data_IF_775679953838
#
_entry.id   IF_775679953838
#
_cell.length_a   1.000
_cell.length_b   1.000
_cell.length_c   1.000
_cell.angle_alpha   90.00
_cell.angle_beta   90.00
_cell.angle_gamma   90.00
#
_symmetry.space_group_name_H-M   'P 1'
#
loop_
_entity.id
_entity.type
_entity.pdbx_description
1 polymer ?
#
# COMPACT_ATOMS: atom_id res chain seq x y z
N UNK A 1 -18.53 18.92 9.32
CA UNK A 1 -19.13 18.02 8.77
C UNK A 1 -17.91 17.16 7.67
N UNK A 2 -17.89 16.09 8.22
CA UNK A 2 -17.05 14.80 7.89
C UNK A 2 -16.85 14.76 5.92
N UNK A 3 -16.10 15.17 5.46
CA UNK A 3 -16.31 15.36 3.78
C UNK A 3 -16.56 13.64 3.16
N UNK A 4 -16.48 12.80 4.10
CA UNK A 4 -16.88 11.63 3.72
C UNK A 4 -18.42 10.69 4.03
N UNK A 5 -18.63 11.76 4.68
CA UNK A 5 -20.36 11.29 4.68
C UNK A 5 -21.21 11.71 4.07
N UNK A 6 -20.96 12.77 3.30
CA UNK A 6 -21.47 13.18 2.19
C UNK A 6 -21.22 12.93 0.43
N UNK A 7 -21.75 12.14 -0.61
CA UNK A 7 -21.15 12.19 -1.67
C UNK A 7 -20.92 13.19 -2.61
N UNK A 8 -21.96 14.33 -2.13
CA UNK A 8 -22.02 15.20 -3.00
C UNK A 8 -20.38 16.48 -2.91
N UNK A 9 -19.73 15.51 -2.53
CA UNK A 9 -18.37 16.72 -1.35
C UNK A 9 -17.54 16.82 -2.72
N UNK A 10 -17.49 17.95 -3.46
CA UNK A 10 -16.96 18.38 -4.65
C UNK A 10 -14.78 18.23 -3.82
N UNK A 11 -14.26 17.41 -5.59
CA UNK A 11 -12.91 16.91 -5.55
C UNK A 11 -12.77 15.16 -4.39
N UNK A 12 -13.53 15.04 -3.96
CA UNK A 12 -13.43 12.83 -3.71
C UNK A 12 -12.80 12.57 -4.56
N UNK A 13 -13.20 12.74 -6.51
CA UNK A 13 -12.83 12.13 -7.04
C UNK A 13 -11.28 12.00 -7.51
N UNK A 14 -10.82 14.04 -7.01
CA UNK A 14 -9.15 13.49 -7.26
C UNK A 14 -8.47 12.78 -6.15
N UNK A 15 -9.20 12.67 -4.76
CA UNK A 15 -8.50 12.01 -4.09
C UNK A 15 -8.18 10.53 -4.62
N UNK A 16 -9.06 9.88 -4.80
CA UNK A 16 -9.36 8.82 -5.42
C UNK A 16 -8.54 8.51 -6.87
N UNK A 17 -8.39 9.25 -7.33
CA UNK A 17 -7.61 9.33 -8.74
C UNK A 17 -5.88 9.59 -8.37
N UNK A 18 -5.50 10.10 -6.91
CA UNK A 18 -4.31 10.41 -6.77
C UNK A 18 -3.93 8.76 -5.96
N UNK A 19 -4.67 8.72 -5.34
CA UNK A 19 -4.38 6.75 -4.78
C UNK A 19 -4.10 6.06 -5.52
N UNK A 20 -5.15 6.23 -6.75
CA UNK A 20 -5.01 5.27 -8.02
C UNK A 20 -3.44 5.02 -8.35
N UNK A 21 -3.16 6.46 -8.94
CA UNK A 21 -1.95 7.13 -9.47
C UNK A 21 -0.48 6.61 -8.60
N UNK A 22 -1.01 6.76 -7.46
CA UNK A 22 0.51 6.28 -6.69
C UNK A 22 0.87 5.03 -6.71
N UNK A 23 -0.71 4.26 -6.48
CA UNK A 23 -0.46 2.80 -6.12
C UNK A 23 0.05 2.16 -7.62
N UNK A 24 -0.47 2.80 -8.87
CA UNK A 24 0.21 2.15 -10.08
C UNK A 24 1.93 2.13 -9.81
N UNK A 25 2.23 3.48 -9.57
CA UNK A 25 3.47 4.25 -9.61
C UNK A 25 4.42 2.77 -8.57
N UNK A 26 4.12 2.62 -7.04
CA UNK A 26 4.49 1.86 -6.37
C UNK A 26 4.38 0.72 -6.86
N UNK A 27 3.81 -0.14 -7.42
CA UNK A 27 3.37 -1.38 -8.19
C UNK A 27 4.60 -1.70 -9.40
N UNK A 28 4.85 -0.50 -9.99
CA UNK A 28 6.02 -0.60 -10.93
C UNK A 28 6.76 -0.28 -10.39
N UNK A 29 7.24 0.37 -9.07
CA UNK A 29 8.79 0.38 -8.67
C UNK A 29 8.76 -1.29 -7.75
N UNK A 30 8.02 -1.61 -7.21
CA UNK A 30 8.16 -3.30 -6.90
C UNK A 30 8.63 -4.09 -8.15
N UNK A 31 7.50 -4.24 -9.22
CA UNK A 31 8.21 -5.25 -10.21
C UNK A 31 9.55 -4.33 -11.27
N UNK A 32 9.69 -3.51 -11.09
CA UNK A 32 10.83 -2.73 -11.78
C UNK A 32 12.18 -2.88 -10.62
N UNK A 33 12.25 -3.40 -9.12
CA UNK A 33 13.27 -3.79 -8.41
C UNK A 33 13.89 -5.08 -9.04
N UNK A 34 15.42 -4.55 -8.57
CA UNK A 34 16.70 -5.80 -9.29
C UNK A 34 16.49 -5.75 -10.85
N UNK A 35 16.00 -5.26 -11.80
CA UNK A 35 15.85 -5.50 -13.10
C UNK A 35 16.36 -3.90 -13.65
N UNK A 36 16.96 -4.11 -14.95
CA UNK A 36 17.16 -2.66 -15.75
C UNK A 36 16.21 -0.98 -15.75
N UNK A 37 14.70 -1.89 -15.33
CA UNK A 37 13.86 -1.22 -15.39
C UNK A 37 13.73 0.17 -13.99
N UNK A 38 14.33 -0.35 -13.14
CA UNK A 38 14.72 0.35 -12.29
C UNK A 38 15.22 1.94 -12.14
N UNK A 39 16.60 1.98 -13.16
CA UNK A 39 16.85 3.21 -13.39
C UNK A 39 15.96 4.27 -14.14
N UNK A 40 15.08 3.70 -14.54
CA UNK A 40 13.82 4.38 -15.21
C UNK A 40 12.48 4.75 -14.14
N UNK A 41 12.21 4.18 -13.51
CA UNK A 41 11.63 3.81 -12.46
C UNK A 41 12.08 3.03 -11.03
N UNK A 42 12.88 4.53 -10.37
CA UNK A 42 13.60 4.46 -8.84
C UNK A 42 12.61 4.34 -7.96
N UNK A 43 13.45 3.21 -7.46
CA UNK A 43 12.61 2.97 -5.70
C UNK A 43 12.14 4.75 -5.33
N UNK A 44 11.20 4.36 -4.46
CA UNK A 44 11.22 5.68 -3.39
C UNK A 44 11.69 5.43 -1.91
N UNK A 45 12.68 6.12 -1.10
CA UNK A 45 12.83 5.86 0.25
C UNK A 45 11.66 6.59 1.09
N UNK A 46 10.40 6.56 0.34
CA UNK A 46 9.19 7.19 1.46
C UNK A 46 7.98 5.96 1.48
N UNK A 47 7.71 5.22 2.42
CA UNK A 47 6.84 4.77 2.69
C UNK A 47 5.37 4.93 2.74
N UNK A 48 4.90 6.07 3.45
CA UNK A 48 4.04 6.69 3.54
C UNK A 48 3.96 7.86 3.40
N UNK A 49 2.67 8.80 2.23
CA UNK A 49 2.17 10.19 1.85
C UNK A 49 1.10 10.08 2.67
N UNK A 50 1.14 11.32 3.31
CA UNK A 50 -0.28 12.27 3.56
C UNK A 50 -0.55 13.36 1.80
N UNK A 51 -1.46 13.28 1.71
CA UNK A 51 -2.01 14.20 0.95
C UNK A 51 -3.38 15.18 1.40
N UNK A 52 -3.74 15.97 0.66
CA UNK A 52 -5.10 16.50 1.00
C UNK A 52 -5.28 17.35 -0.84
N UNK A 53 -6.63 17.52 -1.20
CA UNK A 53 -6.64 18.41 -1.87
C UNK A 53 -7.40 19.34 -1.51
N UNK A 54 -7.32 19.74 -0.62
CA UNK A 54 -8.22 20.83 0.54
C UNK A 54 -6.63 21.63 0.99
N UNK A 55 -6.93 23.10 1.88
CA UNK A 55 -6.13 23.50 2.99
C UNK A 55 -6.74 22.51 4.49
N UNK A 56 -6.13 22.73 5.43
CA UNK A 56 -6.35 22.11 6.71
C UNK A 56 -5.75 20.70 7.22
N UNK A 57 -6.01 20.44 8.50
CA UNK A 57 -5.04 19.82 9.26
C UNK A 57 -3.66 19.89 9.71
N UNK A 58 -2.83 19.60 7.97
CA UNK A 58 -1.45 19.81 8.57
C UNK A 58 -1.45 20.32 7.42
N UNK A 59 -2.06 20.74 6.42
CA UNK A 59 -2.00 21.35 4.91
C UNK A 59 -1.87 23.09 5.11
N UNK A 60 -0.86 23.59 4.98
CA UNK A 60 -0.94 24.93 4.15
C UNK A 60 -2.02 25.59 2.93
N UNK A 61 -1.73 24.43 1.99
CA UNK A 61 -2.37 24.55 0.63
C UNK A 61 -3.09 23.09 0.19
N UNK A 62 -4.21 23.16 -0.56
CA UNK A 62 -4.40 21.94 -1.58
C UNK A 62 -3.22 21.86 -2.26
N UNK A 63 -3.31 20.45 -2.52
CA UNK A 63 -2.58 19.48 -3.42
C UNK A 63 -0.99 19.21 -2.50
N UNK A 64 -0.76 19.60 -1.56
CA UNK A 64 0.09 19.27 -1.03
C UNK A 64 0.60 18.20 -0.17
N UNK A 65 1.73 17.35 -0.49
CA UNK A 65 1.98 16.41 -0.25
C UNK A 65 2.89 16.37 0.97
N UNK A 66 3.03 15.30 2.24
CA UNK A 66 3.91 15.23 3.44
C UNK A 66 3.85 13.77 3.43
N UNK A 67 5.38 13.78 3.44
CA UNK A 67 6.08 12.32 3.36
C UNK A 67 6.28 12.26 4.83
N UNK A 68 5.70 10.97 5.07
CA UNK A 68 6.12 10.89 6.73
C UNK A 68 6.65 9.28 6.47
N UNK A 69 7.83 9.06 7.26
CA UNK A 69 8.49 7.43 7.86
C UNK A 69 7.87 6.71 9.19
N UNK A 70 7.07 5.35 9.29
CA UNK A 70 6.84 5.04 9.79
C UNK A 70 7.59 3.78 10.11
N UNK A 71 8.47 3.64 11.40
CA UNK A 71 9.31 2.10 11.61
C UNK A 71 8.45 1.45 12.16
N UNK A 72 8.49 -0.07 11.66
CA UNK A 72 8.08 -0.90 12.31
C UNK A 72 8.00 -1.10 13.54
N UNK A 73 7.41 -1.40 14.42
CA UNK A 73 6.92 -1.32 15.73
C UNK A 73 7.48 -3.21 15.91
N UNK A 74 8.27 -2.87 17.06
CA UNK A 74 9.52 -3.92 17.19
C UNK A 74 8.35 -5.31 18.06
N UNK A 75 7.59 -5.07 19.22
CA UNK A 75 6.17 -5.53 19.49
C UNK A 75 5.20 -6.01 18.81
N UNK A 76 5.10 -5.97 17.66
CA UNK A 76 3.88 -5.69 16.03
C UNK A 76 3.41 -7.54 16.63
N UNK A 77 2.72 -7.53 16.96
CA UNK A 77 2.14 -9.19 17.19
C UNK A 77 1.97 -9.89 15.64
N UNK A 78 2.14 -9.00 14.52
CA UNK A 78 2.05 -9.62 12.36
C UNK A 78 3.33 -9.80 12.66
N UNK A 79 4.13 -8.38 12.61
CA UNK A 79 4.93 -8.62 11.85
C UNK A 79 6.37 -8.03 13.02
N UNK A 80 6.70 -7.93 14.15
CA UNK A 80 7.68 -7.79 14.86
C UNK A 80 8.46 -8.58 15.12
N UNK A 81 9.86 -8.65 16.04
CA UNK A 81 10.39 -9.48 16.00
C UNK A 81 10.46 -10.88 16.76
N UNK A 82 9.29 -10.42 17.55
CA UNK A 82 8.67 -11.26 18.88
C UNK A 82 7.56 -12.22 17.75
N UNK A 83 7.24 -11.75 16.67
CA UNK A 83 6.13 -12.38 15.52
C UNK A 83 6.77 -14.25 15.54
N UNK A 84 5.55 -14.77 16.28
CA UNK A 84 5.82 -16.19 16.68
C UNK A 84 5.18 -16.48 15.03
N UNK A 85 5.46 -15.98 14.15
CA UNK A 85 5.40 -15.98 12.45
C UNK A 85 4.82 -17.55 12.34
N UNK A 86 3.83 -18.13 12.85
CA UNK A 86 3.30 -19.43 11.94
C UNK A 86 2.22 -18.95 11.20
N UNK A 87 3.16 -18.71 9.93
CA UNK A 87 1.92 -18.94 8.64
C UNK A 87 1.39 -20.14 8.63
N UNK A 88 0.23 -20.16 9.36
CA UNK A 88 -0.81 -21.40 9.33
C UNK A 88 -1.69 -21.43 8.11
N UNK A 89 -1.74 -19.78 8.07
CA UNK A 89 -2.92 -19.54 6.79
C UNK A 89 -2.38 -19.50 5.65
N UNK A 90 -1.00 -19.15 5.08
CA UNK A 90 -0.05 -19.38 3.54
C UNK A 90 0.21 -20.82 3.87
N UNK A 91 0.28 -21.77 4.66
CA UNK A 91 0.54 -22.76 4.88
C UNK A 91 -0.58 -24.03 4.29
N UNK A 92 -1.30 -23.67 5.11
CA UNK A 92 -2.80 -24.09 4.52
C UNK A 92 -3.42 -24.36 3.63
N UNK A 93 -3.58 -22.58 3.16
CA UNK A 93 -3.58 -22.70 1.38
C UNK A 93 -2.90 -23.34 0.62
N UNK A 94 -1.77 -23.19 0.48
CA UNK A 94 -0.83 -24.26 -0.10
C UNK A 94 -1.10 -25.71 -0.21
N UNK A 95 -1.19 -26.18 0.99
CA UNK A 95 -1.55 -27.62 0.59
C UNK A 95 -2.96 -27.62 0.12
N UNK A 96 -4.42 -26.59 0.32
CA UNK A 96 -5.57 -26.99 -0.45
C UNK A 96 -5.17 -27.15 -1.90
N UNK A 97 -3.98 -25.63 -2.68
CA UNK A 97 -3.74 -26.03 -3.85
C UNK A 97 -3.11 -26.98 -4.44
N UNK A 98 -2.11 -27.74 -3.51
CA UNK A 98 -1.42 -28.50 -3.82
C UNK A 98 -2.63 -30.36 -3.98
N UNK A 99 -3.42 -29.93 -3.65
CA UNK A 99 -4.61 -31.38 -2.91
C UNK A 99 -5.44 -31.47 -4.22
N UNK A 100 -5.94 -29.69 -4.65
CA UNK A 100 -6.75 -29.29 -5.60
C UNK A 100 -6.12 -29.48 -6.87
N UNK A 101 -4.28 -29.35 -7.04
CA UNK A 101 -3.97 -29.53 -8.21
C UNK A 101 -3.44 -30.76 -8.55
N UNK A 102 -3.59 -32.07 -7.55
CA UNK A 102 -3.74 -33.11 -7.61
C UNK A 102 -4.81 -33.79 -8.18
N UNK A 103 -6.18 -33.24 -7.81
CA UNK A 103 -7.13 -33.83 -8.36
C UNK A 103 -7.77 -33.63 -10.02
N UNK A 104 -6.95 -32.28 -10.11
CA UNK A 104 -7.52 -31.93 -11.38
C UNK A 104 -6.24 -31.80 -12.79
N UNK A 105 -5.17 -31.99 -12.45
CA UNK A 105 -3.98 -31.85 -12.96
C UNK A 105 -3.12 -32.88 -13.20
N UNK A 106 -3.59 -34.19 -13.23
CA UNK A 106 -3.25 -35.91 -13.14
C UNK A 106 -4.46 -36.60 -13.36
#
# INVERSE_FOLDING_TARGET
LHPYENPGTPGINIDIWEVALKTVRLSLQTLARNTDLEKIIPDTNIDHFLMSNRRGWIFDEPYQIRYLAFSRLKECPVCGQTSNGKLTFLEKQQEEYKALAKKYLI
#
